data_IF_060895627553
#
_entry.id   IF_060895627553
#
_cell.length_a   1.000
_cell.length_b   1.000
_cell.length_c   1.000
_cell.angle_alpha   90.00
_cell.angle_beta   90.00
_cell.angle_gamma   90.00
#
_symmetry.space_group_name_H-M   'P 1'
#
loop_
_entity.id
_entity.type
_entity.pdbx_description
1 polymer ?
#
# COMPACT_ATOMS: atom_id res chain seq x y z
N UNK A 1 10.09 -15.82 -13.58
CA UNK A 1 9.83 -15.90 -11.86
C UNK A 1 10.01 -17.70 -11.52
N UNK A 2 10.97 -18.05 -12.71
CA UNK A 2 11.15 -19.76 -12.44
C UNK A 2 13.18 -20.14 -12.92
N UNK A 3 13.68 -19.27 -11.78
CA UNK A 3 15.48 -18.90 -12.06
C UNK A 3 15.59 -19.80 -10.64
N UNK A 4 15.05 -20.08 -9.81
CA UNK A 4 15.82 -20.71 -8.27
C UNK A 4 15.49 -22.19 -8.37
N UNK A 5 15.02 -23.08 -8.67
CA UNK A 5 14.77 -24.34 -8.64
C UNK A 5 15.51 -25.01 -9.54
N UNK A 6 16.54 -24.44 -11.14
CA UNK A 6 17.58 -24.78 -11.83
C UNK A 6 18.19 -24.55 -11.45
N UNK A 7 18.75 -23.72 -10.27
CA UNK A 7 20.04 -23.50 -10.34
C UNK A 7 20.88 -23.51 -8.94
N UNK A 8 20.35 -24.33 -7.87
CA UNK A 8 20.42 -24.56 -6.49
C UNK A 8 20.74 -23.02 -5.47
N UNK A 9 20.65 -21.92 -6.09
CA UNK A 9 21.48 -21.07 -5.79
C UNK A 9 20.32 -20.52 -4.04
N UNK A 10 20.77 -21.16 -3.41
CA UNK A 10 20.25 -20.26 -1.97
C UNK A 10 20.30 -18.77 -1.55
N UNK A 11 21.38 -18.19 -2.19
CA UNK A 11 21.53 -16.82 -2.12
C UNK A 11 20.71 -15.69 -1.78
N UNK A 12 19.90 -15.90 -2.57
CA UNK A 12 18.57 -14.71 -2.22
C UNK A 12 17.83 -14.97 -0.49
N UNK A 13 18.01 -15.98 0.13
CA UNK A 13 17.69 -16.15 1.26
C UNK A 13 18.70 -15.64 2.20
N UNK A 14 20.12 -15.80 1.71
CA UNK A 14 21.25 -15.02 2.66
C UNK A 14 21.08 -13.56 2.38
N UNK A 15 20.10 -13.05 1.86
CA UNK A 15 20.26 -11.53 2.01
C UNK A 15 18.90 -11.20 3.28
N UNK A 16 19.52 -9.79 3.66
CA UNK A 16 18.55 -9.10 4.68
C UNK A 16 17.14 -8.81 4.37
N UNK A 17 17.06 -8.77 3.20
CA UNK A 17 16.02 -7.84 2.78
C UNK A 17 14.55 -8.49 2.35
N UNK A 18 14.63 -9.85 2.52
CA UNK A 18 13.45 -10.59 2.36
C UNK A 18 12.51 -10.86 3.72
N UNK A 19 13.42 -11.18 4.79
CA UNK A 19 13.22 -11.34 6.05
C UNK A 19 12.26 -9.82 6.19
N UNK A 20 12.27 -8.75 6.40
CA UNK A 20 11.31 -7.74 6.99
C UNK A 20 9.94 -7.79 5.85
N UNK A 21 10.59 -8.18 4.67
CA UNK A 21 9.29 -8.39 3.74
C UNK A 21 8.44 -9.20 3.74
N UNK A 22 8.79 -10.40 3.98
CA UNK A 22 8.08 -11.80 4.47
C UNK A 22 7.34 -11.32 5.93
N UNK A 23 7.76 -11.02 7.29
CA UNK A 23 7.09 -10.40 8.02
C UNK A 23 5.98 -9.69 7.72
N UNK A 24 6.49 -8.12 6.87
CA UNK A 24 5.39 -7.62 6.87
C UNK A 24 4.42 -8.24 6.27
N UNK A 25 4.75 -9.25 5.05
CA UNK A 25 3.80 -9.61 4.16
C UNK A 25 2.49 -10.48 4.91
N UNK A 26 3.03 -11.01 6.03
CA UNK A 26 2.49 -12.14 6.87
C UNK A 26 1.56 -11.24 7.71
N UNK A 27 2.05 -10.41 8.63
CA UNK A 27 1.77 -9.49 9.07
C UNK A 27 0.15 -8.24 8.51
N UNK A 28 0.61 -7.81 7.46
CA UNK A 28 -0.56 -7.57 6.19
C UNK A 28 -1.78 -8.27 6.07
N UNK A 29 -1.39 -10.02 5.75
CA UNK A 29 -2.55 -10.60 4.90
C UNK A 29 -3.21 -11.01 6.49
N UNK A 30 -2.67 -11.51 7.50
CA UNK A 30 -3.53 -11.65 8.58
C UNK A 30 -4.20 -10.56 9.09
N UNK A 31 -4.22 -9.27 9.49
CA UNK A 31 -4.38 -8.31 9.49
C UNK A 31 -5.42 -8.07 9.10
N UNK A 32 -5.39 -7.90 7.76
CA UNK A 32 -6.43 -7.29 5.97
C UNK A 32 -7.83 -7.72 6.53
N UNK A 33 -8.09 -9.10 6.97
CA UNK A 33 -9.54 -9.96 6.84
C UNK A 33 -9.95 -8.97 7.75
N UNK A 34 -9.53 -8.93 9.25
CA UNK A 34 -10.41 -8.75 10.34
C UNK A 34 -10.62 -7.25 10.06
N UNK A 35 -9.92 -6.23 9.49
CA UNK A 35 -10.07 -4.89 9.81
C UNK A 35 -10.89 -4.79 8.29
N UNK A 36 -10.98 -5.11 6.99
CA UNK A 36 -11.99 -4.98 6.05
C UNK A 36 -13.53 -5.50 7.05
N UNK A 37 -13.47 -6.55 7.47
CA UNK A 37 -14.92 -6.92 7.99
C UNK A 37 -15.49 -6.05 9.42
N UNK A 38 -14.72 -5.31 9.79
CA UNK A 38 -14.87 -4.52 10.83
C UNK A 38 -15.18 -2.93 10.18
N UNK A 39 -14.22 -3.04 9.53
CA UNK A 39 -14.88 -1.70 8.16
C UNK A 39 -16.16 -1.58 7.80
N UNK A 40 -16.15 -2.82 7.20
CA UNK A 40 -17.54 -2.69 6.06
C UNK A 40 -18.74 -2.74 7.14
N UNK A 41 -18.60 -2.80 8.89
CA UNK A 41 -19.59 -3.31 9.73
C UNK A 41 -19.71 -1.72 10.21
N UNK A 42 -19.07 -0.58 9.99
CA UNK A 42 -19.10 0.57 10.76
C UNK A 42 -19.05 1.52 9.49
N UNK A 43 -18.56 1.37 8.51
CA UNK A 43 -18.78 2.33 7.40
C UNK A 43 -19.29 1.94 6.29
N UNK A 44 -19.47 2.50 5.27
CA UNK A 44 -20.02 2.52 3.84
C UNK A 44 -18.84 1.55 3.00
N UNK A 45 -19.27 0.75 2.11
CA UNK A 45 -18.33 -0.08 1.52
C UNK A 45 -17.40 0.14 0.47
N UNK A 46 -17.98 1.58 0.10
CA UNK A 46 -16.64 2.35 -1.24
C UNK A 46 -16.21 2.98 -0.30
N UNK A 47 -16.06 3.23 0.32
CA UNK A 47 -15.06 4.03 1.51
C UNK A 47 -14.09 3.41 1.89
N UNK A 48 -14.54 2.29 2.98
CA UNK A 48 -13.74 1.11 3.30
C UNK A 48 -12.43 0.81 2.38
N UNK A 49 -13.20 0.64 1.00
CA UNK A 49 -12.29 -0.25 0.04
C UNK A 49 -11.47 0.46 -0.73
N UNK A 50 -11.76 1.94 -0.78
CA UNK A 50 -10.70 2.82 -1.08
C UNK A 50 -9.63 3.47 -0.43
N UNK A 51 -9.89 3.74 0.50
CA UNK A 51 -9.37 3.89 1.45
C UNK A 51 -8.07 2.75 1.98
N UNK A 52 -8.86 1.39 2.00
CA UNK A 52 -7.97 0.66 1.79
C UNK A 52 -6.65 0.60 0.72
N UNK A 53 -7.53 0.58 -0.29
CA UNK A 53 -6.43 0.60 -1.24
C UNK A 53 -5.59 2.04 -1.68
N UNK A 54 -5.96 2.91 -0.94
CA UNK A 54 -5.20 3.97 -1.38
C UNK A 54 -3.83 3.87 -0.45
N UNK A 55 -4.54 3.58 0.49
CA UNK A 55 -3.25 2.55 1.86
C UNK A 55 -2.33 2.12 1.25
N UNK A 56 -2.73 0.97 0.69
CA UNK A 56 -1.87 0.37 -0.14
C UNK A 56 -1.03 0.24 -1.28
N UNK A 57 -1.12 1.68 -2.12
CA UNK A 57 -0.58 2.15 -3.06
C UNK A 57 0.31 2.97 -2.37
N UNK A 58 0.08 3.48 -1.28
CA UNK A 58 1.21 4.37 -0.46
C UNK A 58 2.00 3.82 -0.07
N UNK A 59 1.90 2.67 1.03
CA UNK A 59 2.67 1.75 0.77
C UNK A 59 3.84 0.75 -0.12
N UNK A 60 3.54 0.56 -1.24
CA UNK A 60 3.76 0.07 -2.17
C UNK A 60 4.51 0.84 -2.95
N UNK A 61 4.53 2.00 -3.18
CA UNK A 61 5.60 3.15 -3.12
C UNK A 61 6.46 3.55 -2.25
N UNK A 62 6.09 3.95 -0.76
CA UNK A 62 7.08 4.09 0.04
C UNK A 62 8.33 2.69 0.32
N UNK A 63 7.36 1.75 0.32
CA UNK A 63 8.05 0.37 0.29
C UNK A 63 9.23 -0.10 -1.17
N UNK A 64 8.84 0.45 -2.45
CA UNK A 64 9.75 0.69 -3.66
C UNK A 64 10.65 1.57 -3.25
N UNK A 65 10.65 2.63 -3.01
CA UNK A 65 11.57 3.36 -2.48
C UNK A 65 12.52 3.41 -1.39
N UNK A 66 12.17 2.44 -0.49
CA UNK A 66 13.22 2.16 0.65
C UNK A 66 13.58 0.74 0.19
N UNK A 67 13.10 -0.23 -0.39
CA UNK A 67 13.37 -1.54 -0.36
C UNK A 67 14.49 -1.40 -1.79
N UNK A 68 14.04 -0.94 -3.22
CA UNK A 68 14.74 -1.14 -4.31
C UNK A 68 16.35 0.16 -4.36
N UNK A 69 16.02 0.99 -3.13
CA UNK A 69 17.36 1.92 -2.92
C UNK A 69 17.35 3.11 -4.34
N UNK A 70 16.53 3.07 -5.00
CA UNK A 70 16.53 4.13 -6.26
C UNK A 70 16.63 5.27 -6.21
N UNK A 71 16.70 5.96 -4.51
CA UNK A 71 16.76 7.19 -4.48
C UNK A 71 18.58 7.21 -4.19
N UNK A 72 19.52 6.36 -4.24
CA UNK A 72 20.95 6.59 -4.08
C UNK A 72 21.59 6.95 -5.52
N UNK A 73 20.50 7.10 -6.87
CA UNK A 73 21.12 7.33 -7.97
C UNK A 73 20.54 8.75 -8.81
N UNK A 74 19.53 9.08 -8.73
CA UNK A 74 18.88 10.10 -9.20
C UNK A 74 18.89 11.08 -8.32
N UNK A 75 18.43 11.93 -9.45
CA UNK A 75 18.21 13.61 -9.41
C UNK A 75 17.61 13.88 -8.33
N UNK A 76 17.85 15.16 -7.39
CA UNK A 76 17.13 15.33 -6.17
C UNK A 76 15.78 15.91 -6.82
N UNK A 77 15.95 16.30 -8.04
CA UNK A 77 14.02 16.92 -8.36
C UNK A 77 13.28 15.72 -8.74
N UNK A 78 13.88 14.75 -8.73
CA UNK A 78 12.95 13.32 -9.05
C UNK A 78 12.61 13.04 -7.73
N UNK A 79 13.40 13.06 -6.91
CA UNK A 79 13.03 12.63 -5.59
C UNK A 79 11.80 13.46 -4.88
N UNK A 80 12.03 14.93 -5.31
CA UNK A 80 11.18 15.50 -4.78
C UNK A 80 9.64 15.55 -5.53
N UNK A 81 9.36 15.38 -6.98
CA UNK A 81 8.52 14.89 -7.46
C UNK A 81 7.56 13.87 -6.93
N UNK A 82 8.42 12.78 -6.77
CA UNK A 82 7.83 11.47 -6.27
C UNK A 82 7.29 12.02 -4.92
N UNK A 83 8.04 12.63 -3.68
CA UNK A 83 7.24 12.63 -2.62
C UNK A 83 6.44 13.70 -2.91
N UNK A 84 6.53 14.82 -3.55
CA UNK A 84 4.99 15.42 -4.34
C UNK A 84 3.32 14.49 -4.87
N UNK A 85 4.00 13.54 -5.62
CA UNK A 85 2.79 12.48 -6.06
C UNK A 85 2.40 11.60 -4.76
N UNK A 86 3.36 11.27 -3.82
CA UNK A 86 2.70 10.42 -2.88
C UNK A 86 1.77 11.41 -2.27
N UNK A 87 2.38 12.74 -1.68
CA UNK A 87 1.28 13.60 -1.05
C UNK A 87 0.24 13.92 -1.27
N UNK A 88 0.46 13.79 -2.71
CA UNK A 88 -1.30 14.38 -3.44
C UNK A 88 -1.61 12.59 -3.53
N UNK A 89 -1.74 11.84 -3.79
CA UNK A 89 -2.06 10.67 -3.01
C UNK A 89 -3.06 10.78 -1.94
N UNK A 90 -1.94 11.13 -0.89
CA UNK A 90 -2.91 11.14 0.59
C UNK A 90 -3.50 12.34 0.46
N UNK A 91 -3.50 13.05 0.35
CA UNK A 91 -4.27 14.65 0.46
C UNK A 91 -5.36 14.46 -0.87
N UNK A 92 -5.50 13.48 -1.76
CA UNK A 92 -7.03 12.74 -2.33
C UNK A 92 -7.71 11.74 -1.27
N UNK A 93 -7.20 11.03 -1.01
CA UNK A 93 -7.60 10.55 0.61
C UNK A 93 -7.86 11.29 1.46
N UNK A 94 -7.43 12.14 2.29
CA UNK A 94 -7.93 13.02 3.11
C UNK A 94 -8.90 13.65 2.61
N UNK A 95 -9.23 14.37 0.87
CA UNK A 95 -10.44 14.80 0.97
C UNK A 95 -11.55 13.76 0.65
N UNK A 96 -11.35 12.65 0.30
CA UNK A 96 -12.41 11.60 0.48
C UNK A 96 -13.08 11.20 1.89
N UNK A 97 -12.02 11.10 3.01
CA UNK A 97 -12.16 10.93 4.43
C UNK A 97 -13.32 12.69 4.69
N UNK A 98 -12.81 13.80 4.51
CA UNK A 98 -13.84 14.86 4.65
C UNK A 98 -14.88 15.13 3.84
N UNK A 99 -15.00 14.34 3.02
CA UNK A 99 -16.65 14.73 1.93
C UNK A 99 -17.53 14.12 3.22
N UNK A 100 -18.26 14.92 3.35
CA UNK A 100 -19.80 14.42 3.96
C UNK A 100 -20.41 13.60 3.13
N UNK A 101 -20.12 12.30 3.97
CA UNK A 101 -21.11 10.93 3.02
C UNK A 101 -22.35 11.54 1.89
N UNK A 102 -21.61 11.50 0.95
CA UNK A 102 -22.52 12.22 -0.20
C UNK A 102 -23.40 10.90 -0.62
N UNK A 103 -24.05 9.95 0.20
CA UNK A 103 -24.74 8.86 -0.03
C UNK A 103 -25.93 8.50 1.12
N UNK A 104 -26.68 9.96 1.31
CA UNK A 104 -27.72 9.94 2.05
C UNK A 104 -29.07 9.82 0.53
N UNK A 105 -29.25 8.94 -0.27
CA UNK A 105 -30.03 8.74 -1.33
C UNK A 105 -29.52 7.40 -2.43
N UNK A 106 -29.45 6.80 -1.35
CA UNK A 106 -29.97 5.43 -2.11
C UNK A 106 -31.12 4.21 -1.29
N UNK A 107 -31.66 4.77 -0.12
CA UNK A 107 -32.85 4.44 -0.03
C UNK A 107 -33.68 4.72 -0.70
N UNK A 108 -33.63 3.84 -1.53
CA UNK A 108 -35.72 3.64 -2.17
C UNK A 108 -35.50 2.97 -3.85
N UNK A 109 -36.42 1.78 -3.82
CA UNK A 109 -36.90 0.58 -2.71
C UNK A 109 -36.46 -0.58 -3.14
#
# INVERSE_FOLDING_TARGET
VRSSASTGNWSAWSNWLPYPVLLCGILVAVSNIPFMTKGLQEYDALFMVTLFEGCHIVVACVSGAWVLGEMGSMAPGRVVLYWLCILLIVAGLLVIQTAPSARKNSDRP
#
